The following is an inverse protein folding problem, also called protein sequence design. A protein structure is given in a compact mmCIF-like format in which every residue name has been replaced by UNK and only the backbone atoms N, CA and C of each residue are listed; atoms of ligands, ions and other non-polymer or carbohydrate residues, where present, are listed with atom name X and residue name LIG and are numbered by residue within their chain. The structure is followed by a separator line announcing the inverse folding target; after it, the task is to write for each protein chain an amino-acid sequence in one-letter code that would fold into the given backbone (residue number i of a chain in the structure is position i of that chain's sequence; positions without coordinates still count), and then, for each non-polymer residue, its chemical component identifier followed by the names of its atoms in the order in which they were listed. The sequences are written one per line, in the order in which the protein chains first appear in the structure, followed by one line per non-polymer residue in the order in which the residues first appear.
data_IF_015773573121
#
_entry.id   IF_015773573121
#
_cell.length_a   1.000
_cell.length_b   1.000
_cell.length_c   1.000
_cell.angle_alpha   90.00
_cell.angle_beta   90.00
_cell.angle_gamma   90.00
#
_symmetry.space_group_name_H-M   'P 1'
#
loop_
_entity.id
_entity.type
_entity.pdbx_description
1 polymer ?
#
# COMPACT_ATOMS: atom_id res chain seq x y z
N UNK A 1 -1.06 28.81 -12.92
CA UNK A 1 -0.28 27.74 -12.39
C UNK A 1 -1.72 26.55 -11.37
N UNK A 2 -1.96 25.59 -11.54
CA UNK A 2 -2.98 24.98 -10.87
C UNK A 2 -1.78 24.59 -9.16
N UNK A 3 -2.33 25.21 -8.05
CA UNK A 3 -1.51 25.18 -7.45
C UNK A 3 -1.54 23.56 -6.34
N UNK A 4 -0.76 22.80 -6.76
CA UNK A 4 -0.96 21.78 -5.54
C UNK A 4 -0.88 21.57 -4.74
N UNK A 5 -1.43 20.43 -4.25
CA UNK A 5 -1.57 20.84 -2.63
C UNK A 5 -1.49 19.06 -1.72
N UNK A 6 -1.47 18.76 -1.01
CA UNK A 6 -1.44 17.43 0.02
C UNK A 6 -1.88 18.21 1.24
N UNK A 7 -3.25 17.21 1.69
CA UNK A 7 -3.41 17.23 3.01
C UNK A 7 -3.24 15.52 3.53
N UNK A 8 -2.62 15.98 4.54
CA UNK A 8 -2.31 14.40 5.56
C UNK A 8 -3.46 14.47 6.55
N UNK A 9 -4.04 13.01 6.89
CA UNK A 9 -4.90 12.70 8.02
C UNK A 9 -3.94 11.34 8.79
N UNK A 10 -4.18 12.15 9.99
CA UNK A 10 -3.74 11.48 11.25
C UNK A 10 -4.70 10.82 11.83
N UNK A 11 -4.71 9.42 12.67
CA UNK A 11 -5.49 8.50 13.34
C UNK A 11 -4.79 8.16 14.63
N UNK A 12 -5.56 6.93 15.36
CA UNK A 12 -5.14 6.32 16.19
C UNK A 12 -5.10 4.96 15.65
N UNK A 13 -4.03 4.12 15.67
CA UNK A 13 -3.57 3.05 14.86
C UNK A 13 -2.82 2.01 16.61
N UNK A 14 -3.49 0.72 16.45
CA UNK A 14 -2.90 0.26 17.40
C UNK A 14 -2.39 0.78 19.04
N UNK A 15 -3.52 1.71 19.82
CA UNK A 15 -2.83 2.59 20.48
C UNK A 15 -2.19 3.85 20.75
N UNK A 16 -1.56 4.17 19.27
CA UNK A 16 -0.91 4.70 19.09
C UNK A 16 -1.48 5.84 18.56
N UNK A 17 -1.37 7.42 18.52
CA UNK A 17 -2.16 8.97 18.32
C UNK A 17 -1.26 8.90 17.43
N UNK A 18 -1.97 9.72 16.33
CA UNK A 18 -0.83 10.50 15.34
C UNK A 18 -0.34 9.58 14.66
N UNK A 19 -0.81 8.61 14.11
CA UNK A 19 -0.68 7.99 13.16
C UNK A 19 -0.87 8.18 11.49
N UNK A 20 -0.23 8.11 10.42
CA UNK A 20 -0.18 8.67 9.12
C UNK A 20 -1.95 7.64 8.79
N UNK A 21 -2.73 7.80 8.47
CA UNK A 21 -3.78 7.23 7.77
C UNK A 21 -4.64 7.30 6.21
N UNK A 22 -4.01 8.30 6.01
CA UNK A 22 -4.00 8.76 4.71
C UNK A 22 -3.62 10.17 4.39
N UNK A 23 -3.98 10.24 3.21
CA UNK A 23 -3.81 11.04 2.09
C UNK A 23 -4.71 12.24 1.03
N UNK A 24 -4.88 13.32 0.99
CA UNK A 24 -5.10 13.69 -0.30
C UNK A 24 -4.66 14.33 -0.82
N UNK A 25 -4.15 14.57 -2.23
CA UNK A 25 -3.52 14.99 -3.09
C UNK A 25 -5.20 15.77 -4.37
N UNK A 26 -4.07 17.03 -4.01
CA UNK A 26 -5.00 17.60 -5.68
C UNK A 26 -4.24 18.58 -6.44
N UNK A 27 -4.12 18.64 -7.68
CA UNK A 27 -3.45 18.81 -8.72
C UNK A 27 -3.55 18.68 -9.84
N UNK A 28 -2.66 18.65 -10.76
CA UNK A 28 -2.82 17.45 -11.99
C UNK A 28 -3.01 16.52 -12.16
N UNK A 29 -3.02 15.82 -11.01
CA UNK A 29 -4.43 14.73 -10.62
C UNK A 29 -4.33 14.39 -9.23
N UNK A 30 -5.61 14.91 -9.09
CA UNK A 30 -6.01 14.54 -7.73
C UNK A 30 -6.73 12.84 -7.25
N UNK A 31 -6.16 12.91 -6.15
CA UNK A 31 -6.70 11.30 -5.68
C UNK A 31 -6.71 11.13 -3.94
N UNK A 32 -7.14 10.24 -3.58
CA UNK A 32 -7.05 10.05 -1.47
C UNK A 32 -6.48 8.50 -1.57
N UNK A 33 -5.42 8.30 -0.53
CA UNK A 33 -5.17 7.46 -0.24
C UNK A 33 -5.50 7.31 1.36
N UNK A 34 -5.60 5.56 1.43
CA UNK A 34 -5.69 5.49 3.02
C UNK A 34 -4.88 4.09 2.97
N UNK A 35 -4.34 4.03 4.06
CA UNK A 35 -3.64 3.58 4.87
C UNK A 35 -4.04 3.00 5.69
N UNK A 36 -3.85 1.57 5.97
CA UNK A 36 -3.68 0.19 7.27
C UNK A 36 -2.28 -0.38 7.60
N UNK A 37 -2.93 -0.67 8.97
CA UNK A 37 -1.71 -1.00 9.76
C UNK A 37 -2.17 -2.71 10.36
N UNK A 38 -1.43 -3.67 10.20
CA UNK A 38 -1.50 -4.92 11.38
C UNK A 38 -1.22 -4.23 13.06
N UNK A 39 -1.48 -4.92 14.02
CA UNK A 39 -1.42 -4.93 15.29
C UNK A 39 0.16 -4.70 15.67
N UNK A 40 1.43 -4.70 14.77
CA UNK A 40 2.91 -4.59 14.94
C UNK A 40 2.72 -3.02 14.46
N UNK A 41 2.07 -2.97 14.68
CA UNK A 41 2.10 -1.24 13.23
C UNK A 41 2.90 -1.24 11.71
N UNK A 42 3.26 -2.39 11.24
CA UNK A 42 3.34 -2.31 9.86
C UNK A 42 2.13 -2.08 8.86
N UNK A 43 2.53 -1.66 7.76
CA UNK A 43 1.42 -1.03 7.09
C UNK A 43 0.88 -2.37 6.22
N UNK A 44 -0.08 -3.13 6.16
CA UNK A 44 -0.50 -4.28 5.69
C UNK A 44 -1.19 -3.87 3.85
N UNK A 45 -1.69 -2.36 4.18
CA UNK A 45 -2.31 -2.26 2.52
C UNK A 45 -2.48 -0.20 2.43
N UNK A 46 -1.86 -0.16 1.19
CA UNK A 46 -2.54 1.50 0.73
C UNK A 46 -3.33 1.03 -0.36
N UNK A 47 -4.35 1.94 -0.45
CA UNK A 47 -5.09 2.28 -1.64
C UNK A 47 -5.02 3.68 -2.00
N UNK A 48 -5.01 4.05 -2.97
CA UNK A 48 -5.14 4.82 -4.24
C UNK A 48 -6.44 4.99 -4.74
N UNK A 49 -7.37 6.07 -4.76
CA UNK A 49 -8.61 5.70 -5.10
C UNK A 49 -8.58 7.96 -5.99
N UNK A 50 -9.01 7.58 -6.92
CA UNK A 50 -9.56 8.91 -7.44
C UNK A 50 -10.67 9.40 -6.85
N UNK A 51 -11.19 10.50 -7.66
CA UNK A 51 -12.65 11.37 -6.91
C UNK A 51 -14.02 11.27 -7.08
N UNK A 52 -14.05 9.83 -7.76
CA UNK A 52 -15.15 9.22 -8.05
C UNK A 52 -15.04 7.79 -7.27
N UNK A 53 -13.67 7.44 -6.34
CA UNK A 53 -13.72 6.54 -5.48
C UNK A 53 -13.22 5.50 -6.07
N UNK A 54 -12.93 5.05 -7.18
CA UNK A 54 -12.17 3.71 -8.36
C UNK A 54 -10.85 3.79 -7.82
N UNK A 55 -10.31 2.90 -7.86
CA UNK A 55 -9.27 2.21 -7.02
C UNK A 55 -8.46 2.78 -8.50
N UNK A 56 -7.26 3.57 -8.47
CA UNK A 56 -6.07 3.50 -8.53
C UNK A 56 -5.04 2.44 -8.68
N UNK A 57 -4.86 2.42 -7.38
CA UNK A 57 -3.81 0.84 -7.12
C UNK A 57 -4.32 0.79 -5.87
N UNK A 58 -4.24 0.02 -5.61
CA UNK A 58 -4.15 -0.64 -3.96
C UNK A 58 -2.76 -1.65 -4.11
N UNK A 59 -2.31 -1.68 -2.74
CA UNK A 59 -1.03 -2.03 -2.39
C UNK A 59 -1.16 -3.29 -1.37
N UNK A 60 -1.07 -4.23 -1.29
CA UNK A 60 -1.49 -5.13 -0.09
C UNK A 60 -0.08 -5.74 0.30
N UNK A 61 0.00 -5.90 1.35
CA UNK A 61 1.44 -6.55 2.40
C UNK A 61 1.41 -7.45 2.89
N UNK A 62 1.81 -9.12 2.95
CA UNK A 62 1.69 -9.89 3.81
C UNK A 62 2.97 -9.92 4.78
N UNK A 63 2.87 -10.08 6.01
CA UNK A 63 4.36 -10.27 6.70
C UNK A 63 4.35 -11.49 7.29
N UNK A 64 5.86 -12.30 7.56
CA UNK A 64 5.78 -13.47 9.05
C UNK A 64 5.58 -12.77 9.97
N UNK A 65 5.58 -13.51 11.14
CA UNK A 65 5.82 -13.57 12.48
C UNK A 65 7.06 -12.85 13.18
N UNK A 66 8.39 -12.69 12.26
CA UNK A 66 9.11 -11.80 12.26
C UNK A 66 8.95 -10.47 11.26
N UNK A 67 8.17 -10.50 10.66
CA UNK A 67 8.39 -9.08 10.05
C UNK A 67 9.03 -8.67 8.81
N UNK A 68 9.17 -10.51 8.15
CA UNK A 68 9.92 -10.08 7.01
C UNK A 68 8.45 -10.04 5.74
N UNK A 69 8.77 -9.72 4.59
CA UNK A 69 7.64 -9.25 3.56
C UNK A 69 7.62 -10.91 3.14
N UNK A 70 6.29 -11.86 3.17
CA UNK A 70 6.00 -12.55 2.51
C UNK A 70 5.36 -12.48 0.71
N UNK A 71 4.94 -11.62 0.78
CA UNK A 71 3.54 -11.02 -0.53
C UNK A 71 4.04 -9.68 -0.37
N UNK A 72 4.15 -9.07 -1.65
CA UNK A 72 3.25 -7.79 -2.21
C UNK A 72 2.43 -7.87 -3.58
N UNK A 73 0.76 -7.60 -3.33
CA UNK A 73 0.41 -7.81 -4.46
C UNK A 73 -0.52 -6.16 -4.72
N UNK A 74 -0.29 -5.80 -5.96
CA UNK A 74 -0.62 -4.74 -6.47
C UNK A 74 -1.57 -4.94 -7.35
N UNK A 75 -2.98 -4.17 -7.28
CA UNK A 75 -4.17 -4.30 -8.28
C UNK A 75 -4.56 -2.53 -8.70
N UNK A 76 -5.14 -3.19 -9.65
CA UNK A 76 -5.77 -1.30 -9.96
C UNK A 76 -7.11 -1.89 -10.97
N UNK A 77 -8.22 -1.18 -9.98
CA UNK A 77 -9.48 -0.90 -10.70
C UNK A 77 -9.43 -0.33 -12.37
N UNK A 78 -8.88 0.51 -12.31
CA UNK A 78 -8.42 1.52 -13.59
C UNK A 78 -7.65 1.17 -14.52
N UNK A 79 -7.06 0.09 -14.49
CA UNK A 79 -6.27 -0.72 -15.15
C UNK A 79 -6.37 -2.46 -15.10
N UNK A 80 -7.55 -3.25 -14.94
CA UNK A 80 -7.42 -4.48 -15.09
C UNK A 80 -6.68 -5.53 -15.63
N UNK A 81 -6.67 -4.88 -16.91
CA UNK A 81 -5.69 -5.95 -17.79
C UNK A 81 -4.63 -5.37 -17.64
N UNK A 82 -4.36 -4.60 -17.30
CA UNK A 82 -2.59 -4.21 -17.53
C UNK A 82 -1.33 -4.92 -16.40
N UNK A 83 -1.06 -6.02 -17.17
CA UNK A 83 0.25 -6.87 -15.84
C UNK A 83 1.16 -6.00 -16.02
N UNK A 84 1.58 -4.99 -16.21
CA UNK A 84 2.05 -4.52 -15.49
C UNK A 84 2.32 -3.44 -14.26
N UNK A 85 0.67 -3.67 -13.91
CA UNK A 85 0.58 -2.64 -12.50
C UNK A 85 0.29 -4.27 -12.28
N UNK A 86 -1.00 -5.14 -12.23
CA UNK A 86 -1.77 -6.14 -11.43
C UNK A 86 -0.45 -7.65 -11.30
N UNK A 87 0.39 -7.07 -10.47
CA UNK A 87 1.56 -8.08 -10.44
C UNK A 87 1.16 -8.54 -8.94
N UNK A 88 2.29 -9.94 -8.59
CA UNK A 88 2.33 -10.36 -7.18
C UNK A 88 3.01 -11.14 -7.36
N UNK A 89 4.44 -10.13 -5.88
CA UNK A 89 5.54 -10.56 -5.78
C UNK A 89 5.60 -11.51 -4.32
N UNK A 90 6.51 -12.37 -4.73
CA UNK A 90 6.38 -13.65 -3.37
C UNK A 90 7.90 -13.55 -2.94
N UNK A 91 8.46 -13.91 -1.36
CA UNK A 91 9.26 -13.94 -1.21
C UNK A 91 9.57 -15.27 -0.15
N UNK A 92 10.65 -15.97 0.07
CA UNK A 92 10.80 -16.64 0.82
C UNK A 92 12.57 -16.46 1.53
N UNK A 93 12.54 -17.10 2.49
CA UNK A 93 13.53 -17.10 3.61
C UNK A 93 13.83 -18.37 3.93
N UNK A 94 15.50 -18.43 4.31
CA UNK A 94 15.71 -19.72 5.13
C UNK A 94 15.48 -19.14 6.41
N UNK A 95 15.95 -20.13 7.78
CA UNK A 95 16.18 -20.33 8.41
C UNK A 95 16.77 -19.32 9.48
N UNK A 96 17.68 -18.74 8.70
CA UNK A 96 18.54 -17.38 9.36
C UNK A 96 18.43 -15.97 8.66
N UNK A 97 17.21 -15.97 7.64
CA UNK A 97 16.60 -15.02 7.44
C UNK A 97 16.61 -14.48 6.39
N UNK A 98 17.94 -15.00 5.61
CA UNK A 98 18.22 -14.57 4.17
C UNK A 98 17.18 -15.00 3.28
N UNK A 99 17.21 -14.18 2.67
CA UNK A 99 16.45 -14.46 1.26
C UNK A 99 16.99 -15.06 0.08
N UNK A 100 15.68 -16.40 -0.34
CA UNK A 100 16.51 -17.38 -0.99
C UNK A 100 15.64 -17.78 -2.40
N UNK A 101 14.41 -16.76 -2.38
CA UNK A 101 13.66 -16.91 -3.54
C UNK A 101 12.78 -15.71 -3.53
N UNK A 102 13.23 -14.90 -5.00
CA UNK A 102 11.89 -13.67 -4.67
C UNK A 102 11.44 -13.98 -6.71
N UNK A 103 9.79 -14.14 -6.39
CA UNK A 103 9.37 -13.93 -7.81
C UNK A 103 7.98 -13.11 -8.04
N UNK A 104 8.03 -12.73 -9.22
CA UNK A 104 6.43 -12.42 -9.19
C UNK A 104 6.01 -13.17 -10.81
N UNK A 105 4.59 -13.26 -10.42
CA UNK A 105 3.14 -13.13 -10.90
C UNK A 105 2.50 -12.11 -11.23
#
# INVERSE_FOLDING_TARGET
MKDSKIVYKFGTVNHVEGQLVGTSVSGSQSYHRSIKYDGFGRQVNTTDRDLEGKVILDSAYLYDSRGRLLAHELSSEQNPQASSINQKEQFQYDGFGQLVSHSTQ
#
